data_IF_212454027274
#
_entry.id   IF_212454027274
#
_cell.length_a   1.000
_cell.length_b   1.000
_cell.length_c   1.000
_cell.angle_alpha   90.00
_cell.angle_beta   90.00
_cell.angle_gamma   90.00
#
_symmetry.space_group_name_H-M   'P 1'
#
loop_
_entity.id
_entity.type
_entity.pdbx_description
1 polymer ?
#
# COMPACT_ATOMS: atom_id res chain seq x y z
N UNK A 1 20.49 -74.64 7.68
CA UNK A 1 20.18 -74.06 7.60
C UNK A 1 19.71 -73.18 9.00
N UNK A 2 20.73 -72.21 9.25
CA UNK A 2 20.80 -71.17 10.26
C UNK A 2 21.31 -70.01 9.93
N UNK A 3 21.67 -69.61 8.91
CA UNK A 3 22.58 -67.65 8.97
C UNK A 3 21.51 -67.16 8.26
N UNK A 4 20.55 -66.84 7.78
CA UNK A 4 19.45 -65.54 7.36
C UNK A 4 18.51 -65.09 8.24
N UNK A 5 17.93 -65.74 9.21
CA UNK A 5 17.23 -64.54 9.86
C UNK A 5 17.75 -63.69 11.13
N UNK A 6 18.63 -63.47 11.23
CA UNK A 6 19.52 -62.35 12.29
C UNK A 6 19.60 -61.21 11.48
N UNK A 7 19.05 -60.66 10.49
CA UNK A 7 19.42 -59.07 9.64
C UNK A 7 17.84 -58.61 9.87
N UNK A 8 16.82 -58.68 9.91
CA UNK A 8 15.37 -58.17 9.92
C UNK A 8 15.67 -57.33 11.49
N UNK A 9 15.90 -57.84 12.03
CA UNK A 9 14.86 -57.33 13.47
C UNK A 9 15.41 -55.88 13.92
N UNK A 10 16.97 -55.46 13.62
CA UNK A 10 17.62 -53.88 13.74
C UNK A 10 17.16 -52.75 13.00
N UNK A 11 16.44 -52.97 11.62
CA UNK A 11 16.09 -51.58 11.16
C UNK A 11 14.53 -51.46 11.22
N UNK A 12 13.83 -51.79 12.14
CA UNK A 12 12.28 -51.52 12.24
C UNK A 12 12.56 -49.98 12.96
N UNK A 13 13.32 -49.46 14.36
CA UNK A 13 13.65 -48.77 14.60
C UNK A 13 13.66 -46.92 13.56
N UNK A 14 14.62 -47.41 12.74
CA UNK A 14 14.89 -46.05 11.97
C UNK A 14 13.65 -45.59 11.14
N UNK A 15 12.27 -46.56 10.61
CA UNK A 15 11.46 -46.20 9.92
C UNK A 15 10.33 -45.62 10.68
N UNK A 16 10.52 -45.37 11.50
CA UNK A 16 9.48 -44.61 12.17
C UNK A 16 9.81 -43.18 12.89
N UNK A 17 11.12 -43.25 12.54
CA UNK A 17 11.62 -41.79 13.10
C UNK A 17 11.65 -40.90 12.08
N UNK A 18 11.80 -41.68 10.81
CA UNK A 18 11.86 -40.02 9.77
C UNK A 18 10.55 -39.68 9.41
N UNK A 19 9.36 -40.83 10.00
CA UNK A 19 8.06 -40.38 9.29
C UNK A 19 7.29 -39.32 9.83
N UNK A 20 7.84 -39.00 11.25
CA UNK A 20 7.33 -38.28 12.08
C UNK A 20 7.86 -36.98 11.82
N UNK A 21 9.57 -37.20 11.30
CA UNK A 21 9.93 -35.73 11.80
C UNK A 21 9.11 -35.07 10.19
N UNK A 22 9.28 -35.62 9.30
CA UNK A 22 8.85 -35.30 8.14
C UNK A 22 7.22 -34.79 8.31
N UNK A 23 6.16 -35.36 8.83
CA UNK A 23 4.85 -34.91 9.27
C UNK A 23 4.77 -33.52 10.17
N UNK A 24 5.99 -33.46 11.21
CA UNK A 24 6.12 -32.16 11.77
C UNK A 24 6.54 -31.19 11.25
N UNK A 25 7.66 -31.49 10.19
CA UNK A 25 8.30 -30.56 9.66
C UNK A 25 7.34 -29.97 8.39
N UNK A 26 6.10 -30.52 7.88
CA UNK A 26 5.26 -30.22 6.73
C UNK A 26 4.29 -29.28 8.05
N UNK A 27 3.59 -29.74 8.89
CA UNK A 27 3.04 -29.36 9.76
C UNK A 27 3.27 -27.71 10.91
N UNK A 28 4.81 -27.52 10.73
CA UNK A 28 5.59 -26.30 10.68
C UNK A 28 5.59 -25.66 9.74
N UNK A 29 5.75 -25.87 8.48
CA UNK A 29 5.60 -25.13 7.26
C UNK A 29 4.42 -25.08 6.75
N UNK A 30 3.32 -25.60 6.99
CA UNK A 30 1.78 -24.55 7.26
C UNK A 30 1.76 -23.79 8.29
N UNK A 31 2.24 -24.05 9.47
CA UNK A 31 2.00 -22.83 10.85
C UNK A 31 2.54 -21.72 10.60
N UNK A 32 4.02 -22.02 9.87
CA UNK A 32 4.41 -20.78 9.23
C UNK A 32 3.97 -20.09 7.89
N UNK A 33 3.19 -20.61 7.45
CA UNK A 33 2.08 -19.40 6.48
C UNK A 33 1.76 -18.62 7.45
N UNK A 34 2.82 -17.89 8.00
CA UNK A 34 2.58 -16.78 9.27
C UNK A 34 1.84 -15.39 8.33
N UNK A 35 0.70 -14.93 9.18
CA UNK A 35 -0.25 -14.19 8.64
C UNK A 35 0.58 -13.05 7.67
N UNK A 36 0.30 -13.13 6.14
CA UNK A 36 0.67 -11.77 5.51
C UNK A 36 0.03 -10.67 6.03
N UNK A 37 0.89 -9.80 6.57
CA UNK A 37 0.48 -8.46 7.41
C UNK A 37 -0.64 -7.98 6.81
N UNK A 38 -1.66 -8.18 7.30
CA UNK A 38 -3.06 -7.55 6.41
C UNK A 38 -2.98 -6.17 7.35
N UNK A 39 -3.07 -4.55 6.67
CA UNK A 39 -3.22 -3.77 6.97
C UNK A 39 -4.56 -3.19 7.01
N UNK A 40 -5.02 -2.60 7.81
CA UNK A 40 -6.58 -2.15 7.38
C UNK A 40 -5.88 -0.72 7.55
N UNK A 41 -6.79 -0.33 6.69
CA UNK A 41 -6.30 1.01 6.08
C UNK A 41 -8.36 1.48 6.12
N UNK A 42 -8.42 2.97 6.51
CA UNK A 42 -9.82 3.57 5.60
C UNK A 42 -9.10 4.94 5.30
N UNK A 43 -10.18 5.04 4.35
CA UNK A 43 -10.28 6.30 3.58
C UNK A 43 -11.71 7.70 3.31
N UNK A 44 -11.19 8.46 3.69
CA UNK A 44 -12.65 9.62 3.82
C UNK A 44 -12.83 9.44 2.28
N UNK A 45 -14.42 9.91 2.54
CA UNK A 45 -15.43 10.20 1.43
C UNK A 45 -14.72 11.24 0.17
N UNK A 46 -14.59 11.13 -1.16
CA UNK A 46 -13.75 11.64 -2.59
C UNK A 46 -15.41 12.77 -2.30
N UNK A 47 -14.90 14.12 -2.14
CA UNK A 47 -15.78 15.17 -2.10
C UNK A 47 -15.08 15.94 -3.64
N UNK A 48 -15.16 15.40 -4.81
CA UNK A 48 -14.33 15.96 -5.71
C UNK A 48 -14.99 16.03 -7.13
N UNK A 49 -15.17 16.51 -8.15
CA UNK A 49 -15.60 16.94 -9.55
C UNK A 49 -15.12 15.99 -10.14
N UNK A 50 -13.81 15.06 -10.07
CA UNK A 50 -13.34 14.78 -10.75
C UNK A 50 -13.20 13.31 -10.66
N UNK A 51 -12.86 12.12 -11.08
CA UNK A 51 -12.48 10.67 -11.19
C UNK A 51 -10.86 10.66 -11.70
N UNK A 52 -10.04 9.83 -11.41
CA UNK A 52 -8.67 9.33 -11.57
C UNK A 52 -8.80 8.34 -12.95
N UNK A 53 -9.97 7.95 -13.53
CA UNK A 53 -10.58 7.60 -14.77
C UNK A 53 -10.20 8.65 -15.76
N UNK A 54 -10.67 9.84 -15.57
CA UNK A 54 -10.04 11.34 -16.14
C UNK A 54 -8.81 11.83 -16.17
N UNK A 55 -7.80 11.34 -15.61
CA UNK A 55 -6.44 11.62 -15.58
C UNK A 55 -6.10 10.86 -16.50
N UNK A 56 -5.14 11.30 -17.26
CA UNK A 56 -4.49 10.85 -18.49
C UNK A 56 -3.13 10.78 -18.47
N UNK A 57 -2.33 11.69 -18.03
CA UNK A 57 -1.26 11.40 -17.33
C UNK A 57 -1.02 12.25 -16.01
N UNK A 58 -0.16 12.04 -15.33
CA UNK A 58 0.76 12.78 -13.93
C UNK A 58 2.08 13.47 -14.05
N UNK A 59 2.19 14.53 -13.62
CA UNK A 59 3.23 16.04 -13.40
C UNK A 59 3.25 16.06 -11.76
N UNK A 60 4.56 15.62 -11.21
CA UNK A 60 5.08 15.28 -10.37
C UNK A 60 6.15 16.86 -9.52
N UNK A 61 5.99 17.42 -8.79
CA UNK A 61 6.61 18.53 -8.29
C UNK A 61 7.35 18.55 -7.15
N UNK A 62 8.47 17.63 -6.98
CA UNK A 62 9.34 17.33 -5.85
C UNK A 62 9.17 17.46 -4.36
N UNK A 63 9.46 18.49 -4.29
CA UNK A 63 8.94 19.63 -3.10
C UNK A 63 7.42 19.43 -2.69
N UNK A 64 6.50 18.51 -3.26
CA UNK A 64 5.46 17.66 -2.64
C UNK A 64 5.30 16.83 -2.10
N UNK A 65 6.23 16.12 -2.32
CA UNK A 65 6.26 15.08 -1.81
C UNK A 65 7.10 13.99 -0.61
N UNK A 66 6.24 14.34 0.14
CA UNK A 66 6.68 14.56 1.67
C UNK A 66 6.45 13.85 2.69
N UNK A 67 7.55 13.37 3.41
CA UNK A 67 7.34 12.22 4.46
C UNK A 67 7.35 12.40 6.08
N UNK A 68 6.96 13.32 7.06
CA UNK A 68 6.62 13.71 8.32
C UNK A 68 7.56 15.24 8.12
N UNK A 69 7.41 15.82 6.94
CA UNK A 69 7.65 17.45 6.82
C UNK A 69 9.14 17.54 5.91
N UNK A 70 9.77 15.84 5.46
CA UNK A 70 10.73 16.07 4.59
C UNK A 70 10.83 15.58 3.67
N UNK A 71 11.21 16.15 2.48
CA UNK A 71 11.08 15.53 1.01
C UNK A 71 11.42 14.67 0.92
N UNK A 72 10.87 13.80 0.16
CA UNK A 72 10.98 12.01 -0.49
C UNK A 72 11.39 12.14 -1.70
N UNK A 73 11.68 10.96 -2.23
CA UNK A 73 12.55 10.66 -3.32
C UNK A 73 11.60 10.19 -4.06
N UNK A 74 11.27 11.44 -4.89
CA UNK A 74 10.27 11.46 -6.05
C UNK A 74 10.17 10.69 -7.13
N UNK A 75 11.28 9.79 -7.14
CA UNK A 75 11.70 8.99 -8.40
C UNK A 75 10.68 7.49 -8.05
N UNK A 76 10.66 7.23 -6.58
CA UNK A 76 10.03 5.86 -5.81
C UNK A 76 8.98 6.14 -6.03
N UNK A 77 8.30 7.41 -5.79
CA UNK A 77 6.61 7.45 -6.17
C UNK A 77 6.62 7.47 -7.51
N UNK A 78 6.92 7.95 -8.46
CA UNK A 78 7.00 7.45 -9.78
C UNK A 78 6.61 6.58 -10.11
N UNK A 79 7.65 5.46 -9.82
CA UNK A 79 7.62 4.15 -10.27
C UNK A 79 6.59 3.44 -9.65
N UNK A 80 5.29 3.99 -8.34
CA UNK A 80 4.46 3.55 -7.46
C UNK A 80 3.41 4.02 -8.49
N UNK A 81 3.36 4.83 -9.17
CA UNK A 81 2.47 5.88 -9.70
C UNK A 81 1.84 5.18 -11.10
N UNK A 82 2.99 4.70 -11.63
CA UNK A 82 3.07 3.95 -12.73
C UNK A 82 2.42 2.35 -12.65
N UNK A 83 2.97 2.12 -11.46
CA UNK A 83 2.34 0.69 -11.09
C UNK A 83 0.59 0.66 -11.02
N UNK A 84 0.11 1.45 -10.05
CA UNK A 84 -1.02 1.31 -9.62
C UNK A 84 -2.03 1.72 -10.77
N UNK A 85 -1.49 2.74 -11.33
CA UNK A 85 -2.32 3.23 -12.21
C UNK A 85 -1.93 2.85 -14.03
N UNK A 86 -0.83 2.50 -14.03
CA UNK A 86 -0.25 2.41 -15.34
C UNK A 86 -0.24 3.58 -16.36
N UNK A 87 -0.18 5.27 -15.58
CA UNK A 87 0.36 6.45 -15.91
C UNK A 87 1.73 6.49 -15.72
N UNK A 88 2.24 7.04 -16.58
CA UNK A 88 3.82 7.48 -16.87
C UNK A 88 3.70 8.87 -16.27
N UNK A 89 4.55 9.11 -15.06
CA UNK A 89 4.14 10.29 -14.70
C UNK A 89 5.72 10.99 -15.19
N UNK A 90 5.30 12.21 -14.81
CA UNK A 90 6.54 13.43 -15.99
C UNK A 90 7.10 14.81 -14.27
N UNK A 91 7.75 14.59 -14.64
CA UNK A 91 8.35 16.07 -13.67
C UNK A 91 7.80 17.43 -14.09
N UNK A 92 6.96 17.89 -13.28
CA UNK A 92 6.24 19.26 -12.97
C UNK A 92 6.97 20.28 -14.52
N UNK A 93 8.68 20.54 -13.65
CA UNK A 93 9.02 21.61 -14.55
C UNK A 93 9.43 21.29 -15.87
N UNK A 94 9.51 20.02 -16.46
CA UNK A 94 9.70 19.67 -17.89
C UNK A 94 8.10 19.41 -19.01
N UNK A 95 7.19 19.32 -18.27
CA UNK A 95 6.22 18.68 -19.00
C UNK A 95 4.65 20.00 -18.83
N UNK A 96 4.73 20.52 -17.67
CA UNK A 96 3.49 21.24 -17.23
C UNK A 96 2.87 21.56 -18.29
N UNK A 97 2.55 22.10 -19.19
CA UNK A 97 1.76 22.50 -20.37
C UNK A 97 1.36 20.90 -20.91
N UNK A 98 2.13 19.77 -21.22
CA UNK A 98 1.59 18.94 -21.86
C UNK A 98 0.77 17.91 -20.71
N UNK A 99 1.33 17.97 -19.53
CA UNK A 99 0.31 17.11 -18.57
C UNK A 99 0.07 18.18 -17.20
N UNK A 100 -0.97 18.83 -17.55
CA UNK A 100 -2.11 19.98 -16.37
C UNK A 100 -2.18 18.96 -15.08
N UNK A 101 -2.12 17.78 -14.67
CA UNK A 101 -2.76 17.13 -13.72
C UNK A 101 -1.37 17.05 -12.85
N UNK A 102 -1.27 17.77 -11.87
CA UNK A 102 -0.32 17.87 -10.49
C UNK A 102 -0.24 16.82 -9.56
N UNK A 103 0.15 15.84 -9.32
CA UNK A 103 0.09 14.73 -8.45
C UNK A 103 1.10 15.71 -7.06
N UNK A 104 0.80 15.70 -5.57
CA UNK A 104 1.19 15.69 -4.47
C UNK A 104 0.80 14.82 -3.34
N UNK A 105 1.70 14.86 -2.32
CA UNK A 105 1.47 13.80 -1.63
C UNK A 105 2.09 13.76 0.03
N UNK A 106 1.76 14.02 1.33
CA UNK A 106 1.99 14.33 2.34
C UNK A 106 1.63 13.08 3.42
N UNK A 107 2.56 12.13 3.85
CA UNK A 107 2.68 11.66 4.81
C UNK A 107 3.18 11.57 6.23
N UNK A 108 2.28 11.87 7.17
CA UNK A 108 2.31 12.27 8.42
C UNK A 108 1.72 10.92 9.42
N UNK A 109 3.18 10.51 10.34
CA UNK A 109 3.20 9.83 11.34
C UNK A 109 2.47 10.77 12.80
N UNK A 110 1.69 9.38 13.33
CA UNK A 110 1.14 9.90 14.68
C UNK A 110 0.52 11.04 14.26
N UNK A 111 -0.49 11.66 13.58
CA UNK A 111 -0.85 12.37 13.01
C UNK A 111 -2.19 12.93 13.58
N UNK A 112 -2.76 11.81 13.82
CA UNK A 112 -4.72 11.70 13.91
C UNK A 112 -4.98 11.02 15.44
N UNK A 113 -4.93 11.60 16.17
CA UNK A 113 -5.17 10.71 17.44
C UNK A 113 -6.88 10.67 17.16
N UNK A 114 -7.91 11.85 16.69
CA UNK A 114 -9.30 11.47 16.28
C UNK A 114 -10.12 10.37 15.76
N UNK A 115 -8.88 10.05 14.46
CA UNK A 115 -9.61 8.56 13.87
C UNK A 115 -9.09 7.44 14.31
N UNK A 116 -10.11 6.36 14.75
CA UNK A 116 -9.55 5.46 15.42
C UNK A 116 -10.07 4.01 14.84
N UNK A 117 -9.89 3.27 15.03
CA UNK A 117 -10.02 2.00 14.48
C UNK A 117 -9.85 1.01 15.43
N UNK A 118 -11.23 0.11 16.19
CA UNK A 118 -11.61 -0.39 17.61
C UNK A 118 -10.50 0.01 18.78
N UNK A 119 -10.76 1.31 18.94
CA UNK A 119 -9.76 2.19 20.26
C UNK A 119 -8.67 2.60 19.88
N UNK A 120 -8.17 1.71 18.45
CA UNK A 120 -6.56 2.62 18.76
C UNK A 120 -6.53 3.54 17.32
N UNK A 121 -5.56 4.67 17.72
CA UNK A 121 -5.71 5.78 16.59
C UNK A 121 -4.83 5.16 15.35
N UNK A 122 -5.00 5.48 14.44
CA UNK A 122 -4.10 6.08 12.93
C UNK A 122 -2.82 5.57 13.25
N UNK A 123 -2.00 5.21 12.84
CA UNK A 123 -0.67 5.23 12.87
C UNK A 123 0.18 6.40 11.49
N UNK A 124 -0.34 6.26 10.70
CA UNK A 124 -0.21 7.12 9.88
C UNK A 124 -1.46 7.87 8.83
N UNK A 125 -1.25 9.32 8.54
CA UNK A 125 -2.24 9.93 7.77
C UNK A 125 -1.59 9.81 6.35
N UNK A 126 -1.82 9.38 5.33
CA UNK A 126 -1.33 9.41 3.85
C UNK A 126 -2.44 10.36 3.44
N UNK A 127 -2.17 11.69 3.03
CA UNK A 127 -2.98 12.79 2.23
C UNK A 127 -2.30 12.56 0.54
N UNK A 128 -3.17 12.09 -0.47
CA UNK A 128 -2.73 12.40 -1.57
C UNK A 128 -3.70 13.02 -2.70
N UNK A 129 -3.07 13.87 -3.17
CA UNK A 129 -3.93 15.38 -4.11
C UNK A 129 -3.44 15.12 -5.79
N UNK A 130 -4.93 15.21 -6.25
CA UNK A 130 -4.28 14.74 -7.80
C UNK A 130 -4.99 17.17 -8.01
N UNK A 131 -4.54 17.97 -8.64
CA UNK A 131 -5.08 18.71 -9.09
C UNK A 131 -4.84 19.25 -10.54
N UNK A 132 -5.71 19.60 -11.39
CA UNK A 132 -5.57 20.32 -12.55
C UNK A 132 -4.80 21.56 -12.17
N UNK A 133 -3.67 21.85 -12.97
CA UNK A 133 -3.01 23.37 -12.89
C UNK A 133 -3.79 24.23 -14.10
N UNK A 134 -3.68 25.65 -13.88
CA UNK A 134 -4.00 26.56 -14.99
C UNK A 134 -3.14 26.37 -15.86
N UNK A 135 -3.18 26.35 -17.25
CA UNK A 135 -2.46 26.72 -18.47
C UNK A 135 -1.38 27.79 -18.42
N UNK A 136 -0.45 27.40 -18.48
CA UNK A 136 0.58 28.69 -18.47
C UNK A 136 1.29 28.89 -16.95
N UNK A 137 0.83 28.25 -15.92
CA UNK A 137 0.72 28.94 -14.84
C UNK A 137 1.00 28.10 -13.92
N UNK A 138 2.06 28.20 -13.25
CA UNK A 138 2.05 26.83 -11.70
C UNK A 138 1.05 27.20 -10.87
N UNK A 139 -0.09 27.68 -11.12
CA UNK A 139 -1.16 27.59 -10.06
C UNK A 139 -2.11 26.89 -10.35
N UNK A 140 -2.51 25.83 -9.55
CA UNK A 140 -3.60 24.92 -8.81
C UNK A 140 -4.46 25.29 -8.83
N UNK A 141 -5.20 24.86 -9.61
CA UNK A 141 -7.29 24.97 -9.85
C UNK A 141 -7.46 24.30 -8.19
N UNK A 142 -8.03 24.56 -7.23
CA UNK A 142 -8.57 23.85 -5.87
C UNK A 142 -10.22 23.84 -6.52
N UNK A 143 -10.81 24.01 -7.48
CA UNK A 143 -12.25 23.46 -8.33
C UNK A 143 -11.87 22.20 -8.53
N UNK A 144 -10.91 21.98 -8.94
CA UNK A 144 -10.69 20.81 -10.30
C UNK A 144 -9.70 19.85 -9.23
N UNK A 145 -9.71 19.63 -7.86
CA UNK A 145 -8.94 18.67 -7.75
C UNK A 145 -9.34 17.78 -6.81
N UNK A 146 -8.86 16.66 -7.22
CA UNK A 146 -9.10 15.34 -6.23
C UNK A 146 -8.24 15.10 -5.17
N UNK A 147 -8.88 14.93 -4.11
CA UNK A 147 -7.96 15.15 -2.74
C UNK A 147 -8.54 13.62 -1.83
N UNK A 148 -7.42 13.29 -1.25
CA UNK A 148 -7.73 12.07 -0.50
C UNK A 148 -7.37 11.72 0.93
N UNK A 149 -7.50 11.36 1.82
CA UNK A 149 -7.00 11.24 2.97
C UNK A 149 -7.19 8.83 3.52
N UNK A 150 -5.91 8.97 3.40
CA UNK A 150 -5.61 7.30 3.66
C UNK A 150 -5.20 7.21 5.35
N UNK A 151 -5.91 6.87 6.20
CA UNK A 151 -5.69 6.34 7.79
C UNK A 151 -4.85 5.08 7.57
N UNK A 152 -3.82 4.22 7.71
CA UNK A 152 -3.65 3.19 8.24
C UNK A 152 -3.42 2.92 9.58
N UNK A 153 -3.71 1.97 9.95
CA UNK A 153 -3.74 1.40 11.32
C UNK A 153 -2.68 -0.03 11.35
N UNK A 154 -2.05 -0.12 12.52
CA UNK A 154 -1.41 -1.24 13.08
C UNK A 154 0.33 -1.11 13.09
N UNK A 155 0.84 -1.66 12.55
CA UNK A 155 2.28 -2.37 12.87
C UNK A 155 3.25 -0.80 11.85
N UNK A 156 4.33 -0.23 12.03
CA UNK A 156 4.90 0.80 11.33
C UNK A 156 5.22 -0.42 9.60
N UNK A 157 4.78 0.76 9.04
CA UNK A 157 5.14 0.18 7.75
C UNK A 157 6.34 0.87 6.58
N UNK A 158 7.23 0.51 5.50
CA UNK A 158 7.69 1.43 4.91
C UNK A 158 6.83 2.60 4.39
N UNK A 159 7.86 3.38 3.77
CA UNK A 159 7.42 4.41 3.36
C UNK A 159 6.97 4.17 2.07
N UNK A 160 7.59 3.50 1.23
CA UNK A 160 6.73 3.32 -0.28
C UNK A 160 5.98 2.45 -0.45
N UNK A 161 5.25 1.76 0.95
CA UNK A 161 3.93 0.90 1.08
C UNK A 161 2.77 2.00 1.01
N UNK A 162 3.49 2.93 2.46
CA UNK A 162 2.12 4.10 2.95
C UNK A 162 2.25 5.07 1.40
N UNK A 163 2.51 5.35 0.66
CA UNK A 163 2.61 6.08 -0.92
C UNK A 163 1.23 5.28 -1.84
N UNK A 164 2.02 3.72 -1.82
CA UNK A 164 1.23 2.63 -2.68
C UNK A 164 -0.53 2.57 -2.24
N UNK A 165 -0.72 2.91 -0.28
CA UNK A 165 -1.96 2.72 0.20
C UNK A 165 -2.28 3.87 -0.49
N UNK A 166 -1.60 5.06 -0.25
CA UNK A 166 -2.19 6.40 -1.00
C UNK A 166 -3.19 6.27 -2.40
N UNK A 167 -2.11 5.84 -3.18
CA UNK A 167 -2.63 5.54 -4.42
C UNK A 167 -3.51 5.03 -4.77
N UNK A 168 -3.70 3.50 -4.22
CA UNK A 168 -4.81 2.51 -4.42
C UNK A 168 -6.41 3.43 -3.36
N UNK A 169 -5.91 4.03 -2.63
CA UNK A 169 -7.27 4.90 -2.08
C UNK A 169 -7.70 5.59 -3.12
N UNK A 170 -6.85 6.57 -3.49
CA UNK A 170 -7.33 7.76 -4.44
C UNK A 170 -8.19 7.08 -5.62
N UNK A 171 -7.56 5.96 -5.85
CA UNK A 171 -8.05 5.12 -7.72
C UNK A 171 -9.21 4.43 -6.99
N UNK A 172 -9.95 4.22 -5.56
CA UNK A 172 -11.22 3.13 -5.15
C UNK A 172 -12.12 3.77 -5.71
N UNK A 173 -13.01 4.01 -6.80
CA UNK A 173 -14.26 4.62 -6.68
C UNK A 173 -15.39 4.07 -5.16
N UNK A 174 -15.83 4.79 -4.20
CA UNK A 174 -16.29 4.97 -3.11
C UNK A 174 -17.42 3.37 -3.43
N UNK A 175 -17.47 2.34 -3.23
CA UNK A 175 -19.07 1.38 -3.39
C UNK A 175 -19.85 2.27 -2.71
N UNK A 176 -21.39 2.03 -2.99
CA UNK A 176 -22.71 2.80 -3.00
C UNK A 176 -22.82 2.71 -1.53
N UNK A 177 -22.38 1.76 -0.64
CA UNK A 177 -22.91 1.13 0.47
C UNK A 177 -22.01 1.39 2.01
N UNK A 178 -21.19 2.19 1.83
CA UNK A 178 -20.56 2.47 3.51
C UNK A 178 -20.83 4.08 3.77
N UNK A 179 -20.96 4.17 4.69
CA UNK A 179 -21.16 5.12 5.86
C UNK A 179 -19.68 5.95 6.10
N UNK A 180 -19.23 7.11 5.48
CA UNK A 180 -18.18 7.95 5.61
C UNK A 180 -16.67 7.06 5.30
N UNK A 181 -17.11 5.82 5.39
CA UNK A 181 -15.42 5.45 5.23
C UNK A 181 -15.16 4.26 4.76
N UNK A 182 -14.30 3.85 3.31
CA UNK A 182 -14.23 2.72 2.81
C UNK A 182 -12.91 2.32 3.62
N UNK A 183 -13.02 0.71 4.44
CA UNK A 183 -12.32 0.13 4.76
C UNK A 183 -11.89 -0.75 4.51
N UNK A 184 -10.40 -1.39 3.99
CA UNK A 184 -9.61 -2.39 3.51
C UNK A 184 -8.98 -2.90 3.94
N UNK A 185 -8.59 -4.22 3.89
CA UNK A 185 -7.70 -5.45 4.57
C UNK A 185 -6.12 -5.15 3.10
N UNK A 186 -5.66 -4.28 3.18
CA UNK A 186 -4.57 -4.37 2.01
C UNK A 186 -3.60 -5.45 2.56
N UNK A 187 -3.23 -6.23 1.84
CA UNK A 187 -2.13 -7.46 1.92
C UNK A 187 -0.28 -6.49 1.56
N UNK A 188 0.35 -6.82 2.99
CA UNK A 188 1.66 -6.07 2.53
C UNK A 188 2.20 -7.02 2.29
N UNK A 189 3.15 -7.15 1.22
CA UNK A 189 4.38 -7.83 0.06
C UNK A 189 5.52 -7.53 0.89
N UNK A 190 6.17 -7.91 1.74
CA UNK A 190 7.78 -7.38 2.07
C UNK A 190 8.64 -6.78 0.84
#
# INVERSE_FOLDING_TARGET
MARVLKFIKDNKIAVFGFGFVLAVSVLIRFAMVGSEGRVVVASALNQSKIAMTQVSCLSIDPHKIRFNGAEYDTSKVMKLIDEVFSIQPTLLESEQVACPWVFAATIVKNANFGVKHNGRPAKYLVSVDVCASRPGKQVLDPNWCLSKNVYVFGSPLPVPTLFKLGLIGLGRLQSKQSNEWDVFDERVTP
#
